data_IF_745138166388
#
_entry.id   IF_745138166388
#
_cell.length_a   1.000
_cell.length_b   1.000
_cell.length_c   1.000
_cell.angle_alpha   90.00
_cell.angle_beta   90.00
_cell.angle_gamma   90.00
#
_symmetry.space_group_name_H-M   'P 1'
#
loop_
_entity.id
_entity.type
_entity.pdbx_description
1 polymer ?
#
# COMPACT_ATOMS: atom_id res chain seq x y z
N UNK A 1 -25.39 -19.97 10.07
CA UNK A 1 -25.47 -18.79 9.18
C UNK A 1 -24.31 -18.92 9.22
N UNK A 2 -22.99 -18.64 7.69
CA UNK A 2 -22.05 -17.98 7.38
C UNK A 2 -21.81 -16.91 8.06
N UNK A 3 -21.00 -16.25 8.76
CA UNK A 3 -20.61 -15.07 9.04
C UNK A 3 -19.99 -14.28 7.89
N UNK A 4 -21.19 -13.62 7.52
CA UNK A 4 -21.28 -12.07 6.53
C UNK A 4 -19.86 -11.58 6.78
N UNK A 5 -18.76 -11.86 5.71
CA UNK A 5 -17.43 -10.97 5.98
C UNK A 5 -17.36 -9.90 4.91
N UNK A 6 -16.49 -8.81 4.89
CA UNK A 6 -15.74 -8.21 4.06
C UNK A 6 -14.56 -8.54 3.92
N UNK A 7 -13.57 -8.74 3.18
CA UNK A 7 -12.55 -8.99 2.42
C UNK A 7 -11.95 -7.81 1.85
N UNK A 8 -10.67 -7.34 2.08
CA UNK A 8 -10.05 -6.04 1.75
C UNK A 8 -9.38 -6.77 0.24
N UNK A 9 -9.73 -6.07 -0.68
CA UNK A 9 -8.69 -6.45 -2.31
C UNK A 9 -8.40 -5.29 -2.55
N UNK A 10 -7.84 -4.18 -2.03
CA UNK A 10 -6.63 -2.65 -2.47
C UNK A 10 -7.28 -2.21 -1.54
N UNK A 11 -6.01 -1.38 -0.66
CA UNK A 11 -5.93 -1.02 0.33
C UNK A 11 -4.41 0.22 -0.18
N UNK A 12 -4.36 1.66 0.48
CA UNK A 12 -3.34 1.96 0.90
C UNK A 12 -3.29 2.72 1.73
N UNK A 13 -1.80 3.11 2.67
CA UNK A 13 -1.75 3.79 3.65
C UNK A 13 -1.89 5.13 3.83
N UNK A 14 -2.70 5.51 4.48
CA UNK A 14 -2.70 7.03 4.77
C UNK A 14 -1.48 7.89 5.32
N UNK A 15 -1.05 8.80 4.89
CA UNK A 15 -0.05 9.85 5.70
C UNK A 15 0.07 11.28 5.64
N UNK A 16 0.71 11.80 6.31
CA UNK A 16 0.51 12.99 6.35
C UNK A 16 1.12 13.94 5.34
N UNK A 17 1.15 14.88 4.36
CA UNK A 17 1.71 15.88 3.08
C UNK A 17 3.22 16.21 3.71
N UNK A 18 3.52 16.02 2.58
CA UNK A 18 5.07 16.46 2.70
C UNK A 18 4.81 17.62 1.61
N UNK A 19 5.56 18.43 1.92
CA UNK A 19 5.32 19.90 1.36
C UNK A 19 5.91 19.86 -0.35
N UNK A 20 7.39 19.10 -0.19
CA UNK A 20 8.16 18.86 -1.52
C UNK A 20 7.85 17.94 -2.60
N UNK A 21 6.65 16.89 -2.31
CA UNK A 21 6.14 16.37 -3.05
C UNK A 21 4.99 16.62 -3.23
N UNK A 22 3.97 17.58 -2.95
CA UNK A 22 2.55 18.05 -3.32
C UNK A 22 3.02 18.89 -4.26
N UNK A 23 1.87 19.23 -5.50
CA UNK A 23 1.88 20.28 -6.33
C UNK A 23 1.56 21.67 -5.58
N UNK A 24 2.12 22.48 -6.42
CA UNK A 24 2.40 24.05 -5.55
C UNK A 24 0.40 24.51 -5.10
N UNK A 25 -0.47 23.79 -5.66
CA UNK A 25 -1.64 24.05 -5.08
C UNK A 25 -2.47 22.59 -4.58
N UNK A 26 -2.28 21.83 -3.35
CA UNK A 26 -2.76 20.73 -2.88
C UNK A 26 -4.63 20.98 -2.88
N UNK A 27 -5.04 22.21 -2.70
CA UNK A 27 -6.31 22.08 -2.40
C UNK A 27 -7.19 21.48 -3.89
N UNK A 28 -8.45 20.35 -2.91
CA UNK A 28 -8.99 20.27 -3.82
C UNK A 28 -10.26 21.10 -3.96
N UNK A 29 -10.57 21.88 -2.98
CA UNK A 29 -12.13 22.47 -2.65
C UNK A 29 -12.31 22.76 -4.67
N UNK A 30 -13.77 22.32 -4.78
CA UNK A 30 -14.52 22.69 -6.23
C UNK A 30 -13.41 21.57 -7.11
N UNK A 31 -13.02 20.82 -7.16
CA UNK A 31 -12.13 19.64 -8.47
C UNK A 31 -12.89 18.91 -7.98
N UNK A 32 -12.66 17.59 -9.27
CA UNK A 32 -12.71 16.20 -9.18
C UNK A 32 -11.39 15.37 -9.28
N UNK A 33 -11.41 14.44 -8.90
CA UNK A 33 -9.90 13.61 -8.96
C UNK A 33 -11.03 12.33 -9.12
N UNK A 34 -10.34 11.54 -10.83
CA UNK A 34 -10.11 9.91 -11.00
C UNK A 34 -8.84 9.71 -10.51
N UNK A 35 -9.09 8.31 -9.91
CA UNK A 35 -7.83 7.81 -9.65
C UNK A 35 -8.09 6.29 -9.71
N UNK A 36 -6.93 5.56 -10.11
CA UNK A 36 -7.03 4.51 -10.78
C UNK A 36 -6.27 3.48 -9.69
N UNK A 37 -6.75 2.13 -9.85
CA UNK A 37 -6.46 1.65 -8.89
C UNK A 37 -6.54 -0.08 -9.62
N UNK A 38 -5.92 -0.97 -9.27
CA UNK A 38 -5.81 -2.34 -9.62
C UNK A 38 -5.99 -3.09 -8.33
N UNK A 39 -7.39 -3.98 -8.20
CA UNK A 39 -7.85 -4.39 -7.04
C UNK A 39 -7.09 -6.13 -7.32
N UNK A 40 -7.10 -7.10 -6.48
CA UNK A 40 -7.00 -8.37 -6.23
C UNK A 40 -7.75 -9.43 -6.75
N UNK A 41 -8.47 -9.19 -5.80
CA UNK A 41 -9.77 -10.23 -5.24
C UNK A 41 -11.43 -9.26 -6.10
N UNK A 42 -11.72 -9.89 -7.00
CA UNK A 42 -13.45 -9.68 -7.19
C UNK A 42 -14.02 -10.04 -6.29
N UNK A 43 -15.81 -9.49 -6.83
CA UNK A 43 -16.95 -9.76 -6.15
C UNK A 43 -17.85 -8.85 -6.39
N UNK A 44 -19.37 -9.30 -6.56
CA UNK A 44 -20.70 -8.71 -6.88
C UNK A 44 -20.60 -7.09 -6.03
N UNK A 45 -20.26 -7.66 -4.74
CA UNK A 45 -20.81 -6.49 -4.08
C UNK A 45 -19.30 -5.73 -3.19
N UNK A 46 -19.38 -4.50 -3.35
CA UNK A 46 -18.08 -3.57 -2.49
C UNK A 46 -18.72 -2.80 -1.67
N UNK A 47 -17.78 -1.97 -1.35
CA UNK A 47 -17.18 -1.27 -0.32
C UNK A 47 -16.08 -0.13 -0.40
N UNK A 48 -15.84 1.17 -0.42
CA UNK A 48 -15.07 2.04 -0.25
C UNK A 48 -15.41 2.52 1.02
N UNK A 49 -13.64 2.51 1.18
CA UNK A 49 -13.16 3.23 2.32
C UNK A 49 -12.08 4.39 2.09
N UNK A 50 -12.76 5.65 2.67
CA UNK A 50 -12.43 6.42 2.80
C UNK A 50 -11.27 7.20 4.04
N UNK A 51 -10.27 8.37 3.89
CA UNK A 51 -9.78 8.65 5.04
C UNK A 51 -9.38 10.42 5.34
N UNK A 52 -8.92 10.52 6.41
CA UNK A 52 -9.29 11.86 6.87
C UNK A 52 -8.40 12.74 7.62
N UNK A 53 -7.89 11.24 8.64
CA UNK A 53 -7.22 10.88 9.50
C UNK A 53 -6.30 11.85 9.77
N UNK A 54 -5.55 12.58 9.24
CA UNK A 54 -3.93 13.16 9.26
C UNK A 54 -4.42 14.98 9.23
N UNK A 55 -5.83 15.02 8.54
CA UNK A 55 -6.10 16.33 8.38
C UNK A 55 -6.93 17.25 9.59
N UNK A 56 -7.00 18.44 9.81
CA UNK A 56 -7.34 19.20 10.91
C UNK A 56 -8.57 19.73 10.07
N UNK A 57 -9.03 19.42 9.23
CA UNK A 57 -10.66 20.13 8.82
C UNK A 57 -11.27 18.89 7.69
N UNK A 58 -12.21 18.97 7.51
CA UNK A 58 -13.58 17.68 6.53
C UNK A 58 -13.29 18.08 5.66
N UNK A 59 -13.12 16.51 4.90
CA UNK A 59 -13.51 16.57 3.71
C UNK A 59 -15.43 16.81 2.95
N UNK A 60 -15.51 17.75 2.44
CA UNK A 60 -17.14 17.77 2.22
C UNK A 60 -17.01 17.24 0.35
N UNK A 61 -17.50 15.95 0.35
CA UNK A 61 -17.78 15.51 -1.34
C UNK A 61 -19.19 15.25 -1.60
N UNK A 62 -18.96 15.78 -2.79
CA UNK A 62 -20.51 16.11 -3.95
C UNK A 62 -21.03 14.95 -3.92
N UNK A 63 -19.91 13.99 -4.42
CA UNK A 63 -20.27 12.27 -4.70
C UNK A 63 -18.99 11.64 -5.25
N UNK A 64 -19.20 10.60 -5.51
CA UNK A 64 -18.31 9.56 -5.67
C UNK A 64 -18.74 8.65 -6.24
N UNK A 65 -18.21 8.14 -7.99
CA UNK A 65 -18.23 7.02 -8.49
C UNK A 65 -17.45 5.97 -9.05
N UNK A 66 -17.56 4.85 -9.11
CA UNK A 66 -16.44 4.16 -9.70
C UNK A 66 -16.99 3.25 -11.02
N UNK A 67 -15.93 3.05 -12.06
CA UNK A 67 -16.39 2.56 -13.38
C UNK A 67 -15.00 1.61 -13.57
N UNK A 68 -15.28 0.49 -14.62
CA UNK A 68 -13.94 -0.20 -15.30
C UNK A 68 -13.42 0.87 -15.91
N UNK A 69 -12.07 0.65 -15.41
CA UNK A 69 -11.19 1.56 -16.11
C UNK A 69 -10.45 0.77 -17.40
N UNK A 70 -9.98 2.00 -18.12
CA UNK A 70 -9.81 1.47 -19.80
C UNK A 70 -8.08 1.42 -19.25
N UNK A 71 -7.32 2.66 -20.49
CA UNK A 71 -6.57 3.14 -20.38
C UNK A 71 -6.61 4.00 -20.12
N UNK A 72 -5.23 4.76 -19.18
CA UNK A 72 -4.77 6.07 -18.66
C UNK A 72 -6.04 6.77 -18.03
N UNK A 73 -7.11 8.16 -18.38
CA UNK A 73 -8.03 8.29 -17.45
C UNK A 73 -9.27 8.05 -17.98
N UNK A 74 -9.02 7.27 -19.33
CA UNK A 74 -10.49 6.70 -19.72
C UNK A 74 -11.33 5.38 -18.88
N UNK A 75 -12.66 5.38 -18.96
CA UNK A 75 -13.46 4.38 -18.45
C UNK A 75 -14.25 3.91 -19.36
N UNK A 76 -14.69 2.62 -18.82
CA UNK A 76 -16.36 2.47 -19.66
C UNK A 76 -17.42 3.39 -18.78
N UNK A 77 -18.44 3.84 -18.75
CA UNK A 77 -18.95 4.85 -18.77
C UNK A 77 -20.35 4.34 -18.39
N UNK A 78 -20.59 3.57 -18.99
CA UNK A 78 -22.07 2.38 -19.14
C UNK A 78 -22.23 1.42 -17.86
N UNK A 79 -20.85 1.18 -17.40
CA UNK A 79 -20.68 0.78 -15.89
C UNK A 79 -20.58 1.51 -14.87
N UNK A 80 -20.44 2.80 -14.49
CA UNK A 80 -20.16 3.67 -13.35
C UNK A 80 -21.78 3.80 -12.17
N UNK A 81 -21.14 3.11 -10.88
CA UNK A 81 -21.67 2.94 -9.85
C UNK A 81 -21.56 4.59 -9.18
N UNK A 82 -22.51 4.81 -8.50
CA UNK A 82 -22.63 5.72 -7.60
C UNK A 82 -22.49 5.35 -6.17
N UNK A 83 -21.59 5.41 -5.31
CA UNK A 83 -21.19 5.11 -3.71
C UNK A 83 -22.32 6.39 -2.96
N UNK A 84 -22.73 5.56 -2.00
CA UNK A 84 -23.66 6.54 -1.13
C UNK A 84 -22.97 6.34 0.63
N UNK A 85 -22.87 7.08 1.30
CA UNK A 85 -22.81 7.19 2.71
C UNK A 85 -24.02 7.11 3.27
N UNK A 86 -24.49 6.21 4.36
CA UNK A 86 -25.91 6.75 5.02
C UNK A 86 -27.05 6.95 4.18
N UNK A 87 -27.28 6.51 2.97
CA UNK A 87 -28.15 6.22 1.69
C UNK A 87 -28.20 8.14 1.15
N UNK A 88 -27.15 8.84 1.51
CA UNK A 88 -27.20 9.86 0.59
C UNK A 88 -26.16 9.72 -0.41
N UNK A 89 -25.57 10.50 -1.65
CA UNK A 89 -24.45 10.77 -2.70
C UNK A 89 -23.86 11.36 -2.01
N UNK A 90 -23.84 12.58 -1.46
CA UNK A 90 -23.12 13.31 -0.57
C UNK A 90 -22.64 12.64 0.72
N UNK A 91 -21.05 12.96 1.29
CA UNK A 91 -20.64 12.30 2.08
C UNK A 91 -19.62 13.74 2.52
N UNK A 92 -19.19 13.92 4.10
CA UNK A 92 -18.40 14.53 4.86
C UNK A 92 -17.52 13.80 5.37
N UNK A 93 -16.43 13.98 5.32
CA UNK A 93 -15.25 12.96 6.36
C UNK A 93 -14.58 13.58 6.91
N UNK A 94 -14.59 13.64 8.76
CA UNK A 94 -14.91 14.56 9.80
C UNK A 94 -13.61 14.73 9.73
N UNK A 95 -12.55 15.49 10.47
CA UNK A 95 -11.32 15.70 10.53
C UNK A 95 -10.87 14.66 11.36
N UNK A 96 -9.79 14.24 11.34
CA UNK A 96 -9.40 12.79 12.24
C UNK A 96 -9.63 11.22 11.85
N UNK A 97 -10.81 11.59 11.06
CA UNK A 97 -11.90 10.64 10.73
C UNK A 97 -11.95 9.50 9.71
N UNK A 98 -12.20 8.51 9.55
CA UNK A 98 -12.80 7.87 8.40
C UNK A 98 -13.68 7.31 8.09
N UNK A 99 -14.48 7.07 6.75
CA UNK A 99 -16.06 6.64 7.09
C UNK A 99 -15.65 5.68 5.89
N UNK A 100 -16.69 4.46 5.67
CA UNK A 100 -16.99 3.44 4.88
C UNK A 100 -18.39 3.90 3.95
N UNK A 101 -18.53 3.30 3.08
CA UNK A 101 -19.34 3.58 2.39
C UNK A 101 -20.58 2.98 2.51
N UNK A 102 -21.90 2.88 1.99
CA UNK A 102 -23.11 2.20 1.92
C UNK A 102 -22.45 0.54 0.89
N UNK A 103 -23.19 -0.90 0.59
CA UNK A 103 -22.76 -1.57 0.04
C UNK A 103 -22.88 -1.51 -1.04
N UNK A 104 -22.36 -1.52 -2.25
CA UNK A 104 -22.86 -0.87 -3.23
C UNK A 104 -22.92 -2.07 -4.54
N UNK A 105 -23.65 -2.96 -5.37
CA UNK A 105 -23.43 -3.62 -6.12
C UNK A 105 -22.46 -3.25 -7.67
N UNK A 106 -21.53 -3.75 -7.88
CA UNK A 106 -20.71 -3.93 -8.84
C UNK A 106 -19.96 -5.04 -9.35
N UNK A 107 -19.65 -5.77 -10.55
CA UNK A 107 -19.42 -6.97 -10.93
C UNK A 107 -17.68 -6.63 -10.92
N UNK A 108 -17.30 -6.07 -10.01
CA UNK A 108 -15.65 -6.64 -9.83
C UNK A 108 -14.88 -7.34 -10.39
N UNK A 109 -13.95 -7.96 -10.95
CA UNK A 109 -13.53 -8.86 -11.44
C UNK A 109 -11.94 -8.89 -10.93
N UNK A 110 -11.84 -10.37 -10.49
CA UNK A 110 -10.20 -10.34 -10.04
C UNK A 110 -9.30 -9.33 -10.69
N UNK A 111 -8.09 -9.09 -10.52
CA UNK A 111 -7.11 -8.18 -11.07
C UNK A 111 -7.14 -7.10 -11.93
N UNK A 112 -8.32 -6.34 -11.84
CA UNK A 112 -9.39 -5.34 -12.42
C UNK A 112 -8.40 -4.08 -12.69
N UNK A 113 -8.72 -3.51 -13.11
CA UNK A 113 -8.54 -2.16 -13.11
C UNK A 113 -9.40 -1.26 -12.90
N UNK A 114 -9.85 -0.43 -11.91
CA UNK A 114 -11.45 0.73 -11.85
C UNK A 114 -10.68 1.93 -10.98
N UNK A 115 -11.68 2.66 -11.64
CA UNK A 115 -11.67 3.86 -11.67
C UNK A 115 -12.53 4.66 -10.62
N UNK A 116 -11.70 5.20 -9.73
CA UNK A 116 -12.43 6.15 -8.38
C UNK A 116 -12.42 7.35 -9.25
N UNK A 117 -14.10 8.17 -8.90
CA UNK A 117 -14.07 9.17 -8.94
C UNK A 117 -14.92 9.99 -7.89
N UNK A 118 -13.90 11.21 -7.36
CA UNK A 118 -14.13 12.07 -5.98
C UNK A 118 -14.75 13.20 -6.81
N UNK A 119 -15.67 13.56 -6.63
CA UNK A 119 -16.20 15.14 -7.14
C UNK A 119 -16.18 16.24 -5.58
N UNK A 120 -14.91 16.74 -4.85
CA UNK A 120 -15.41 17.30 -3.64
C UNK A 120 -15.94 19.05 -4.09
N UNK A 121 -16.74 19.26 -2.80
CA UNK A 121 -17.14 20.33 -2.36
C UNK A 121 -16.44 21.06 -1.95
N UNK A 122 -15.45 20.61 -0.89
CA UNK A 122 -14.43 21.50 0.30
C UNK A 122 -13.60 20.24 0.52
N UNK A 123 -11.91 20.58 0.72
CA UNK A 123 -11.08 20.03 1.08
C UNK A 123 -10.14 20.56 1.74
N UNK A 124 -9.27 20.34 2.68
CA UNK A 124 -8.44 20.80 3.51
C UNK A 124 -7.30 21.28 2.57
N UNK A 125 -6.96 22.49 3.02
CA UNK A 125 -5.57 22.76 2.74
C UNK A 125 -4.25 21.95 3.14
N UNK A 126 -3.92 21.65 4.04
CA UNK A 126 -3.42 20.47 4.29
C UNK A 126 -3.75 18.82 4.40
N UNK A 127 -4.09 17.98 3.45
CA UNK A 127 -4.57 16.58 3.28
C UNK A 127 -3.95 15.51 3.74
N UNK A 128 -4.87 14.85 4.16
CA UNK A 128 -4.68 13.78 3.96
C UNK A 128 -4.00 12.74 3.05
N UNK A 129 -3.21 11.96 2.34
CA UNK A 129 -3.02 11.70 1.49
C UNK A 129 -2.46 10.38 1.48
N UNK A 130 -1.44 9.83 0.10
CA UNK A 130 -0.83 8.82 -0.23
C UNK A 130 -0.02 9.28 -1.38
N UNK A 131 1.03 9.34 -0.95
CA UNK A 131 2.38 10.34 -2.43
C UNK A 131 3.02 9.35 -2.88
N UNK A 132 2.79 7.99 -2.87
CA UNK A 132 3.49 7.28 -3.08
C UNK A 132 2.47 5.94 -4.21
N UNK A 133 2.08 6.73 -4.76
CA UNK A 133 0.59 6.28 -5.43
C UNK A 133 0.93 5.09 -6.79
N UNK A 134 2.04 5.24 -7.29
CA UNK A 134 2.98 4.82 -8.76
C UNK A 134 1.55 4.81 -9.71
N UNK A 135 0.75 5.45 -9.82
CA UNK A 135 -0.66 6.00 -10.55
C UNK A 135 -0.83 7.10 -11.08
N UNK A 136 -1.23 7.48 -11.77
CA UNK A 136 -1.36 9.02 -12.52
C UNK A 136 -3.43 9.07 -11.81
N UNK A 137 -2.95 10.13 -10.92
CA UNK A 137 -3.99 10.51 -10.93
C UNK A 137 -5.09 11.93 -11.74
N UNK A 138 -5.74 11.81 -12.17
CA UNK A 138 -6.24 13.19 -13.10
C UNK A 138 -7.09 14.54 -12.63
N UNK A 139 -6.35 15.06 -12.31
CA UNK A 139 -7.55 16.41 -11.66
C UNK A 139 -8.03 17.01 -12.31
N UNK A 140 -9.42 17.46 -11.92
CA UNK A 140 -10.32 18.75 -13.25
C UNK A 140 -11.05 19.41 -12.10
N UNK A 141 -10.96 20.70 -12.67
CA UNK A 141 -12.12 22.02 -11.89
C UNK A 141 -13.22 21.61 -12.30
N UNK A 142 -13.90 21.48 -10.91
CA UNK A 142 -15.18 21.71 -11.11
C UNK A 142 -15.62 20.26 -10.78
N UNK A 143 -17.39 20.10 -11.13
CA UNK A 143 -17.64 18.26 -10.92
C UNK A 143 -17.41 17.62 -12.18
N UNK A 144 -16.82 16.76 -12.27
CA UNK A 144 -17.61 15.48 -13.44
C UNK A 144 -18.23 14.45 -13.30
N UNK A 145 -18.51 13.56 -14.56
CA UNK A 145 -19.36 12.71 -14.40
C UNK A 145 -18.42 11.69 -15.39
N UNK A 146 -19.25 10.06 -15.57
CA UNK A 146 -19.01 9.44 -15.97
C UNK A 146 -18.51 9.70 -17.60
N UNK A 147 -19.43 10.91 -18.22
CA UNK A 147 -18.79 10.80 -19.47
C UNK A 147 -18.05 12.49 -19.79
N UNK A 148 -17.21 12.54 -18.45
CA UNK A 148 -16.34 13.83 -18.61
C UNK A 148 -15.14 13.38 -19.58
N UNK A 149 -14.49 14.17 -20.13
CA UNK A 149 -13.48 14.08 -20.86
C UNK A 149 -11.86 14.47 -19.80
N UNK A 150 -11.44 13.82 -19.45
CA UNK A 150 -10.10 13.67 -18.31
C UNK A 150 -9.05 13.99 -19.13
N UNK A 151 -9.07 13.94 -20.69
CA UNK A 151 -8.30 14.03 -21.41
C UNK A 151 -6.70 15.21 -21.22
N UNK A 152 -7.29 16.04 -20.96
CA UNK A 152 -6.27 17.62 -20.20
C UNK A 152 -6.27 17.81 -19.11
N UNK A 153 -6.72 16.63 -18.20
CA UNK A 153 -6.64 16.91 -16.40
C UNK A 153 -5.63 16.79 -15.92
N UNK A 154 -4.87 17.75 -15.16
CA UNK A 154 -3.83 17.98 -14.13
C UNK A 154 -3.46 16.54 -13.89
N UNK A 155 -2.38 16.06 -13.93
CA UNK A 155 -1.72 14.53 -13.96
C UNK A 155 -0.78 14.31 -12.74
N UNK A 156 -1.03 13.58 -11.92
CA UNK A 156 -0.16 13.86 -10.63
C UNK A 156 -0.08 12.03 -10.15
N UNK A 157 1.13 11.89 -9.51
CA UNK A 157 1.33 10.75 -8.85
C UNK A 157 0.78 10.38 -7.27
N UNK A 158 -0.51 10.59 -7.28
CA UNK A 158 -0.99 10.99 -5.90
C UNK A 158 -2.17 10.08 -5.75
N UNK A 159 -2.27 9.19 -3.88
CA UNK A 159 -3.96 9.04 -3.96
C UNK A 159 -4.24 9.92 -2.65
N UNK A 160 -5.95 10.61 -2.96
CA UNK A 160 -6.25 11.40 -2.39
C UNK A 160 -7.71 10.79 -1.41
N UNK A 161 -7.52 10.87 -0.37
CA UNK A 161 -8.56 10.17 0.25
C UNK A 161 -9.21 8.92 0.30
N UNK A 162 -9.12 7.94 -0.49
CA UNK A 162 -9.37 6.62 -0.71
C UNK A 162 -8.04 5.79 -0.29
N UNK A 163 -8.75 5.09 0.58
CA UNK A 163 -7.50 3.96 1.54
C UNK A 163 -8.25 2.55 1.49
N UNK A 164 -9.25 2.26 0.83
CA UNK A 164 -9.31 0.66 0.70
C UNK A 164 -10.84 0.68 -0.21
N UNK A 165 -10.67 -0.78 -0.72
CA UNK A 165 -11.86 -1.37 -1.04
C UNK A 165 -11.83 -2.29 -0.85
N UNK A 166 -13.27 -2.97 -0.23
CA UNK A 166 -13.34 -4.43 0.44
C UNK A 166 -14.62 -4.74 -0.59
N UNK A 167 -14.62 -5.91 -0.63
CA UNK A 167 -15.62 -6.86 -1.56
C UNK A 167 -16.68 -8.13 0.00
N UNK A 168 -17.70 -7.89 -0.38
CA UNK A 168 -18.57 -8.48 0.34
C UNK A 168 -18.25 -10.21 -0.42
N UNK A 169 -18.64 -11.15 1.15
CA UNK A 169 -18.54 -12.60 0.71
C UNK A 169 -19.33 -13.47 1.74
N UNK A 170 -19.97 -14.16 1.36
CA UNK A 170 -21.00 -15.26 2.38
C UNK A 170 -19.55 -16.69 2.79
N UNK A 171 -18.73 -16.39 1.93
CA UNK A 171 -17.92 -17.29 1.68
C UNK A 171 -16.72 -17.85 2.78
N UNK A 172 -16.65 -18.47 3.56
CA UNK A 172 -15.41 -18.52 4.66
C UNK A 172 -13.88 -18.64 3.99
N UNK A 173 -14.20 -19.36 2.82
CA UNK A 173 -12.25 -19.31 2.65
C UNK A 173 -11.78 -18.14 1.96
N UNK A 174 -12.36 -17.01 1.83
CA UNK A 174 -11.57 -16.03 1.59
C UNK A 174 -11.10 -15.33 2.76
N UNK A 175 -10.52 -14.74 2.23
CA UNK A 175 -9.28 -13.71 3.06
C UNK A 175 -8.47 -12.51 2.79
N UNK A 176 -7.62 -11.65 3.34
CA UNK A 176 -6.93 -11.14 2.97
C UNK A 176 -5.32 -10.93 3.67
N UNK A 177 -3.87 -10.55 2.28
CA UNK A 177 -3.03 -10.60 2.82
C UNK A 177 -2.73 -8.83 3.17
N UNK A 178 -2.07 -8.65 4.29
CA UNK A 178 -1.34 -7.26 4.49
C UNK A 178 -0.17 -6.92 4.88
N UNK A 179 0.54 -6.01 4.10
CA UNK A 179 1.69 -5.92 3.64
C UNK A 179 2.00 -4.52 4.82
N UNK A 180 2.65 -4.51 6.12
CA UNK A 180 3.67 -3.62 6.23
C UNK A 180 4.76 -2.96 5.30
N UNK A 181 5.03 -1.82 5.51
CA UNK A 181 6.23 -1.73 4.50
C UNK A 181 6.70 -0.49 4.00
N UNK A 182 7.70 -0.51 3.58
CA UNK A 182 8.43 0.87 3.27
C UNK A 182 8.53 1.08 1.17
N UNK A 183 9.30 2.31 1.24
CA UNK A 183 9.31 2.48 -0.37
C UNK A 183 9.30 1.07 -1.12
N UNK A 184 10.34 0.14 -0.90
CA UNK A 184 10.38 -1.01 -1.81
C UNK A 184 8.96 -1.53 -1.92
N UNK A 185 8.09 -1.85 -0.88
CA UNK A 185 6.55 -2.00 -0.48
C UNK A 185 5.87 -1.31 -1.35
N UNK A 186 6.02 0.23 -1.34
CA UNK A 186 5.10 1.13 -2.13
C UNK A 186 5.18 1.19 -3.54
N UNK A 187 6.51 0.97 -3.81
CA UNK A 187 6.96 0.60 -5.23
C UNK A 187 8.17 1.59 -5.81
N UNK A 188 8.34 2.29 -5.13
CA UNK A 188 9.41 3.14 -5.78
C UNK A 188 10.33 2.35 -6.87
N UNK A 189 10.58 3.57 -8.10
CA UNK A 189 11.21 2.79 -8.87
C UNK A 189 10.55 1.46 -9.97
N UNK A 190 9.06 1.36 -9.49
CA UNK A 190 8.31 0.68 -10.47
C UNK A 190 7.97 1.73 -11.67
N UNK A 191 7.47 0.87 -12.47
CA UNK A 191 6.63 1.79 -13.86
C UNK A 191 5.42 2.31 -13.35
N UNK A 192 5.14 4.02 -13.58
CA UNK A 192 4.12 4.70 -13.37
C UNK A 192 2.97 3.59 -14.00
N UNK A 193 1.82 3.52 -13.35
CA UNK A 193 0.60 2.90 -14.32
C UNK A 193 0.73 1.37 -14.38
N UNK A 194 2.06 0.96 -14.78
CA UNK A 194 2.38 -0.28 -14.66
C UNK A 194 1.80 -1.34 -14.15
N UNK A 195 1.35 -0.83 -13.08
CA UNK A 195 0.68 -2.05 -11.87
C UNK A 195 1.73 -2.87 -11.30
N UNK A 196 3.36 -2.58 -11.48
CA UNK A 196 4.50 -3.94 -11.70
C UNK A 196 4.97 -4.03 -10.16
N UNK A 197 4.65 -3.50 -9.06
CA UNK A 197 5.48 -3.58 -7.73
C UNK A 197 5.44 -5.04 -7.44
N UNK A 198 6.15 -5.64 -6.42
CA UNK A 198 5.99 -6.60 -6.12
C UNK A 198 4.64 -7.43 -5.26
N UNK A 199 3.44 -6.30 -4.89
CA UNK A 199 2.79 -6.79 -4.23
C UNK A 199 1.55 -6.71 -5.47
N UNK A 200 1.60 -6.22 -6.56
CA UNK A 200 0.80 -6.47 -7.84
C UNK A 200 1.60 -7.81 -8.41
N UNK A 201 2.48 -8.10 -8.18
CA UNK A 201 2.56 -8.98 -9.21
C UNK A 201 2.88 -10.10 -8.19
N UNK A 202 2.86 -10.50 -6.57
CA UNK A 202 2.58 -11.31 -6.18
C UNK A 202 0.47 -11.71 -6.02
N UNK A 203 -0.19 -10.70 -5.93
CA UNK A 203 -1.30 -10.69 -6.34
C UNK A 203 -1.68 -11.83 -7.95
N UNK A 204 -1.14 -11.06 -9.08
CA UNK A 204 -1.15 -12.14 -10.06
C UNK A 204 -0.81 -13.71 -10.21
N UNK A 205 0.41 -14.05 -9.54
CA UNK A 205 1.36 -14.63 -9.62
C UNK A 205 0.39 -16.00 -8.92
N UNK A 206 -0.06 -15.55 -7.19
CA UNK A 206 -1.35 -16.06 -6.89
C UNK A 206 -2.61 -16.88 -7.19
N UNK A 207 -3.25 -16.15 -8.52
CA UNK A 207 -3.85 -16.21 -9.31
C UNK A 207 -3.80 -16.99 -10.43
N UNK A 208 -2.97 -16.60 -11.27
CA UNK A 208 -2.32 -16.94 -12.66
C UNK A 208 -1.37 -18.27 -12.51
N UNK A 209 -0.79 -18.02 -11.71
CA UNK A 209 0.01 -19.47 -11.41
C UNK A 209 -0.36 -20.56 -10.37
N UNK A 210 -0.55 -20.40 -9.02
CA UNK A 210 -1.49 -21.10 -8.47
C UNK A 210 -2.88 -21.39 -8.11
N UNK A 211 -3.40 -20.26 -9.15
CA UNK A 211 -5.23 -20.22 -8.86
C UNK A 211 -5.67 -20.24 -7.46
N UNK A 212 -5.42 -19.33 -6.58
CA UNK A 212 -5.34 -18.87 -5.23
C UNK A 212 -6.36 -17.70 -5.84
N UNK A 213 -7.49 -17.60 -5.90
CA UNK A 213 -8.53 -16.72 -6.18
C UNK A 213 -9.42 -15.45 -5.17
N UNK A 214 -8.49 -16.21 -4.09
CA UNK A 214 -9.32 -16.02 -2.73
C UNK A 214 -8.80 -15.18 -1.61
N UNK A 215 -7.71 -14.71 -2.04
CA UNK A 215 -6.41 -13.83 -0.83
C UNK A 215 -6.73 -12.77 -1.72
N UNK A 216 -7.15 -11.34 -0.77
CA UNK A 216 -7.00 -10.11 -1.25
C UNK A 216 -5.42 -9.41 -0.75
N UNK A 217 -4.78 -8.70 -1.72
CA UNK A 217 -3.71 -8.31 -1.29
C UNK A 217 -3.69 -6.62 -1.18
N UNK A 218 -2.73 -6.23 0.47
CA UNK A 218 -3.18 -5.14 0.44
C UNK A 218 -2.13 -4.67 0.44
N UNK A 219 -1.69 -3.11 -0.05
CA UNK A 219 -0.09 -2.87 0.09
C UNK A 219 -0.42 -1.40 0.74
N UNK A 220 0.13 -1.70 2.15
CA UNK A 220 0.13 -0.44 3.02
C UNK A 220 1.59 -0.06 3.24
N UNK A 221 2.58 -0.34 1.91
CA UNK A 221 3.81 0.90 1.92
C UNK A 221 3.74 1.97 1.82
N UNK A 222 4.59 2.59 2.77
CA UNK A 222 4.82 4.11 3.34
C UNK A 222 6.31 4.51 2.30
N UNK A 223 6.66 5.20 1.17
CA UNK A 223 8.22 5.54 1.59
C UNK A 223 8.71 6.28 2.47
N UNK A 224 10.06 6.03 2.57
CA UNK A 224 10.85 6.93 3.72
C UNK A 224 9.97 6.45 4.85
N UNK A 225 9.05 5.43 4.94
CA UNK A 225 8.73 4.93 6.57
C UNK A 225 9.49 4.03 7.24
N UNK A 226 9.47 4.32 8.53
CA UNK A 226 10.24 3.93 9.40
C UNK A 226 9.41 3.40 10.88
N UNK A 227 10.17 2.13 11.05
CA UNK A 227 9.74 1.16 12.80
C UNK A 227 9.80 1.98 14.06
N UNK A 228 10.84 2.50 14.06
CA UNK A 228 10.97 2.91 15.57
C UNK A 228 11.33 4.45 15.75
N UNK A 229 12.88 5.08 14.25
CA UNK A 229 13.43 6.12 14.36
C UNK A 229 12.71 7.32 13.79
N UNK A 230 12.33 8.05 14.71
CA UNK A 230 11.08 9.22 14.20
C UNK A 230 11.86 9.97 12.87
N UNK A 231 10.96 11.03 11.87
CA UNK A 231 11.18 11.80 11.44
C UNK A 231 11.41 11.00 9.51
N UNK A 232 10.94 9.74 9.32
CA UNK A 232 10.04 9.21 8.17
C UNK A 232 9.09 9.86 7.99
N UNK A 233 8.57 9.32 6.75
CA UNK A 233 7.10 9.66 6.00
C UNK A 233 5.84 8.65 6.52
N UNK A 234 5.11 9.25 7.39
CA UNK A 234 3.94 8.68 7.80
C UNK A 234 4.51 8.36 9.48
N UNK A 235 2.81 8.31 10.26
CA UNK A 235 3.40 7.35 11.35
C UNK A 235 4.61 6.36 11.76
N UNK A 236 4.65 6.13 12.50
CA UNK A 236 5.98 4.99 12.25
C UNK A 236 5.24 3.14 12.77
N UNK A 237 5.40 2.65 11.97
CA UNK A 237 4.81 1.47 11.27
C UNK A 237 4.49 0.56 12.44
N UNK A 238 5.19 0.45 13.67
CA UNK A 238 4.50 0.45 15.08
C UNK A 238 3.95 0.73 15.57
N UNK A 239 3.56 1.96 15.69
CA UNK A 239 2.29 2.97 16.01
C UNK A 239 1.37 3.13 15.20
N UNK A 240 1.49 3.05 13.92
CA UNK A 240 0.46 2.32 13.07
C UNK A 240 -0.24 1.20 12.53
N UNK A 241 0.64 0.13 13.25
CA UNK A 241 -0.25 -1.68 12.61
C UNK A 241 -1.04 -2.09 13.07
N UNK A 242 -1.67 -1.11 14.02
CA UNK A 242 -3.25 -1.75 14.56
C UNK A 242 -4.26 -1.06 13.93
N UNK A 243 -3.93 -0.03 12.93
CA UNK A 243 -4.78 0.76 11.89
C UNK A 243 -4.61 -0.07 10.47
N UNK A 244 -3.37 0.05 10.19
CA UNK A 244 -3.08 -0.35 8.70
C UNK A 244 -3.20 -1.77 8.53
N UNK A 245 -2.98 -2.42 9.69
CA UNK A 245 -3.23 -4.03 9.38
C UNK A 245 -4.40 -5.11 10.35
N UNK A 246 -4.31 -4.29 11.76
CA UNK A 246 -5.23 -5.02 12.40
C UNK A 246 -6.99 -4.83 12.17
N UNK A 247 -7.25 -3.86 11.70
CA UNK A 247 -8.43 -3.06 11.30
C UNK A 247 -9.03 -3.07 10.05
N UNK A 248 -7.60 -3.93 8.94
CA UNK A 248 -8.34 -3.85 7.47
C UNK A 248 -9.42 -5.18 7.58
N UNK A 249 -9.98 -5.41 6.97
CA UNK A 249 -11.06 -6.54 6.83
C UNK A 249 -10.75 -7.50 5.98
N UNK A 250 -10.98 -8.97 7.06
CA UNK A 250 -10.73 -10.17 6.41
C UNK A 250 -9.57 -10.94 6.35
N UNK A 251 -8.50 -9.87 6.76
CA UNK A 251 -6.78 -10.09 6.85
C UNK A 251 -6.23 -11.59 8.08
N UNK A 252 -5.99 -12.13 7.12
CA UNK A 252 -5.56 -13.41 8.01
C UNK A 252 -3.94 -14.09 7.65
N UNK A 253 -3.42 -13.03 6.76
CA UNK A 253 -2.01 -13.00 7.12
C UNK A 253 -1.15 -11.57 6.69
N UNK A 254 -0.03 -11.63 7.61
CA UNK A 254 0.77 -10.03 7.29
C UNK A 254 1.75 -10.45 7.02
N UNK A 255 2.73 -9.33 6.34
CA UNK A 255 3.89 -9.85 6.00
C UNK A 255 4.26 -7.94 6.37
N UNK A 256 5.11 -8.33 7.07
CA UNK A 256 6.05 -7.44 7.87
C UNK A 256 7.75 -7.22 7.16
N UNK A 257 7.77 -6.17 6.29
CA UNK A 257 9.00 -5.85 5.71
C UNK A 257 9.39 -4.32 5.60
N UNK A 258 10.48 -4.08 7.13
CA UNK A 258 10.76 -3.01 7.25
C UNK A 258 11.97 -2.59 7.77
N UNK A 259 12.18 -1.43 7.89
CA UNK A 259 13.89 -1.04 8.90
C UNK A 259 14.80 -0.32 7.91
N UNK A 260 14.44 -0.75 6.74
CA UNK A 260 16.09 0.07 5.65
C UNK A 260 16.20 1.40 6.13
N UNK A 261 14.85 2.17 6.08
CA UNK A 261 14.74 3.77 6.48
C UNK A 261 15.14 4.25 7.41
N UNK A 262 15.37 3.22 9.02
CA UNK A 262 15.80 3.39 10.55
C UNK A 262 17.11 2.61 10.29
N UNK A 263 17.51 2.01 9.49
CA UNK A 263 18.90 1.69 9.23
C UNK A 263 19.62 3.12 8.29
N UNK A 264 19.06 3.09 7.65
CA UNK A 264 19.95 4.70 7.11
C UNK A 264 19.66 6.05 7.53
N UNK A 265 18.68 6.09 8.83
CA UNK A 265 18.46 7.11 9.00
C UNK A 265 19.61 7.33 11.07
N UNK A 266 20.15 6.09 11.38
CA UNK A 266 20.72 5.87 12.13
C UNK A 266 22.00 6.80 12.38
N UNK A 267 21.89 7.37 13.03
CA UNK A 267 23.50 8.42 13.56
C UNK A 267 24.63 7.54 13.58
N UNK A 268 25.45 8.27 13.68
CA UNK A 268 27.36 7.44 13.68
C UNK A 268 27.15 7.20 15.20
N UNK A 269 27.82 5.97 15.46
CA UNK A 269 27.79 5.03 16.65
C UNK A 269 26.19 4.71 17.52
N UNK A 270 24.98 4.58 16.60
CA UNK A 270 24.01 4.47 16.88
C UNK A 270 23.09 3.10 16.35
N UNK A 271 23.97 2.47 14.97
CA UNK A 271 23.61 1.70 14.31
C UNK A 271 22.65 0.74 15.10
N UNK A 272 24.26 0.03 16.50
CA UNK A 272 23.47 -1.36 16.78
C UNK A 272 22.41 -1.11 17.56
N UNK A 273 21.49 -0.08 18.42
CA UNK A 273 20.93 0.50 18.89
C UNK A 273 19.80 0.58 18.01
N UNK A 274 19.82 1.32 17.08
CA UNK A 274 18.39 1.11 16.20
C UNK A 274 17.65 -0.44 15.67
N UNK A 275 19.10 -1.14 15.41
CA UNK A 275 19.11 -2.69 14.97
C UNK A 275 18.17 -3.08 16.13
N UNK A 276 18.61 -2.76 17.21
CA UNK A 276 17.93 -4.04 17.80
C UNK A 276 16.21 -3.08 18.79
N UNK A 277 16.34 -1.84 18.60
CA UNK A 277 15.06 -1.34 18.34
C UNK A 277 14.22 -2.09 17.59
N UNK A 278 14.85 -1.96 16.20
CA UNK A 278 13.75 -2.60 14.85
C UNK A 278 12.95 -3.74 15.50
N UNK A 279 14.02 -4.72 15.60
CA UNK A 279 13.85 -6.15 16.06
C UNK A 279 12.89 -6.47 17.44
N UNK A 280 12.83 -5.18 18.64
CA UNK A 280 12.13 -5.14 19.23
C UNK A 280 10.43 -4.68 18.84
N UNK A 281 10.30 -3.72 18.11
CA UNK A 281 9.53 -3.32 17.32
C UNK A 281 8.69 -4.04 16.28
N UNK A 282 9.54 -5.08 15.50
CA UNK A 282 8.95 -6.25 15.13
C UNK A 282 8.37 -7.23 15.56
N UNK A 283 9.23 -7.56 16.65
CA UNK A 283 7.99 -8.56 17.69
C UNK A 283 7.06 -8.21 18.60
N UNK A 284 6.98 -6.48 18.51
CA UNK A 284 5.62 -6.11 19.01
C UNK A 284 4.64 -6.69 18.13
N UNK A 285 4.86 -6.13 16.65
CA UNK A 285 3.83 -6.38 15.72
C UNK A 285 3.61 -7.34 15.70
N UNK A 286 4.26 -8.79 15.51
CA UNK A 286 4.05 -10.16 15.73
C UNK A 286 3.20 -10.75 16.79
N UNK A 287 3.45 -10.13 17.66
CA UNK A 287 2.49 -10.50 19.13
C UNK A 287 1.49 -10.54 19.07
N UNK A 288 1.15 -8.85 18.31
CA UNK A 288 -0.63 -8.58 18.14
C UNK A 288 -1.11 -9.45 16.99
N UNK A 289 0.14 -9.70 16.07
CA UNK A 289 -0.69 -10.31 15.17
C UNK A 289 -1.34 -12.18 15.38
N UNK A 290 0.08 -12.59 16.09
CA UNK A 290 -0.32 -13.53 16.57
C UNK A 290 -1.77 -13.59 17.73
N UNK A 291 -2.21 -12.68 18.27
CA UNK A 291 -2.89 -12.78 19.54
C UNK A 291 -4.07 -12.61 18.23
N UNK A 292 -4.23 -12.40 17.20
CA UNK A 292 -5.49 -11.85 16.53
C UNK A 292 -5.40 -13.52 15.47
N UNK A 293 -4.45 -14.58 15.94
CA UNK A 293 -4.73 -15.71 15.12
C UNK A 293 -4.06 -15.24 13.54
N UNK A 294 -3.67 -14.43 13.32
CA UNK A 294 -2.99 -14.11 11.69
C UNK A 294 -1.78 -14.66 11.54
N UNK A 295 -1.54 -15.58 10.65
CA UNK A 295 0.03 -15.97 10.03
C UNK A 295 0.55 -14.81 9.75
N UNK A 296 2.10 -14.90 10.02
CA UNK A 296 2.81 -14.13 10.36
C UNK A 296 4.35 -14.26 9.12
N UNK A 297 4.67 -13.45 8.08
CA UNK A 297 5.15 -13.36 7.42
C UNK A 297 6.44 -12.50 7.39
N UNK A 298 7.55 -12.75 7.56
CA UNK A 298 8.84 -11.70 7.79
C UNK A 298 9.55 -11.98 6.79
N UNK A 299 10.02 -10.30 5.68
CA UNK A 299 10.85 -10.22 4.76
C UNK A 299 11.96 -9.51 5.09
N UNK A 300 13.47 -10.15 4.84
CA UNK A 300 14.58 -9.69 5.55
C UNK A 300 14.99 -8.72 4.53
N UNK A 301 15.57 -7.69 5.15
CA UNK A 301 16.06 -6.41 4.55
C UNK A 301 17.29 -6.24 3.54
N UNK A 302 16.70 -5.70 2.11
CA UNK A 302 17.09 -5.99 1.16
C UNK A 302 19.01 -5.37 1.40
N UNK A 303 19.80 -6.06 0.49
CA UNK A 303 21.35 -5.12 0.26
C UNK A 303 21.22 -4.04 -0.43
N UNK A 304 22.18 -2.83 -0.26
CA UNK A 304 21.97 -1.43 -0.42
C UNK A 304 23.18 -0.83 -0.24
N UNK A 305 24.36 -1.80 -0.43
CA UNK A 305 26.01 -1.11 -0.77
C UNK A 305 25.53 -0.30 -1.92
N UNK A 306 26.28 1.12 -2.10
CA UNK A 306 26.25 1.92 -3.37
C UNK A 306 25.05 3.15 -2.63
N UNK A 307 23.88 2.72 -1.98
CA UNK A 307 22.91 3.59 -1.45
C UNK A 307 23.58 5.08 -0.84
N UNK A 308 23.11 6.03 -1.04
CA UNK A 308 23.58 7.66 -0.32
C UNK A 308 23.95 7.28 1.07
N UNK A 309 23.11 6.25 2.02
CA UNK A 309 23.33 6.17 3.00
C UNK A 309 24.06 5.19 3.63
N UNK A 310 24.69 4.67 2.29
CA UNK A 310 25.48 3.36 2.95
C UNK A 310 26.74 3.50 3.65
N UNK A 311 27.14 2.39 4.84
CA UNK A 311 28.20 2.53 5.54
C UNK A 311 28.26 0.75 6.00
N UNK A 312 29.83 0.92 6.46
CA UNK A 312 29.96 -0.50 7.22
C UNK A 312 29.24 -0.92 8.70
N UNK A 313 28.55 0.58 9.47
CA UNK A 313 27.49 -0.02 10.22
C UNK A 313 26.18 -0.12 10.05
N UNK A 314 25.80 0.72 9.06
CA UNK A 314 24.49 0.71 8.50
C UNK A 314 24.41 -0.73 8.06
N UNK A 315 25.39 -1.53 7.43
CA UNK A 315 25.08 -2.84 6.80
C UNK A 315 25.48 -4.06 7.70
N UNK A 316 26.09 -3.88 9.01
CA UNK A 316 26.34 -4.51 10.25
C UNK A 316 24.98 -4.64 10.87
N UNK A 317 24.16 -3.30 10.88
CA UNK A 317 22.70 -3.03 11.24
C UNK A 317 21.86 -3.93 10.56
N UNK A 318 22.27 -4.42 9.27
CA UNK A 318 20.91 -5.08 8.37
C UNK A 318 21.74 -6.45 8.84
N UNK A 319 22.56 -6.84 8.66
CA UNK A 319 23.08 -8.45 8.57
C UNK A 319 22.63 -8.46 10.46
N UNK A 320 22.36 -8.23 11.24
CA UNK A 320 21.86 -8.27 12.31
C UNK A 320 20.77 -8.18 12.53
N UNK A 321 20.11 -7.54 11.84
CA UNK A 321 18.80 -7.36 11.50
C UNK A 321 17.99 -9.03 11.07
N UNK A 322 18.78 -8.83 9.79
CA UNK A 322 18.53 -9.95 9.17
C UNK A 322 18.53 -11.24 9.60
N UNK A 323 19.99 -11.39 10.47
CA UNK A 323 19.97 -12.77 11.00
C UNK A 323 19.43 -13.37 12.02
N UNK A 324 18.58 -12.25 12.75
CA UNK A 324 17.61 -12.45 13.59
C UNK A 324 16.07 -12.80 12.98
N UNK A 325 15.48 -12.19 11.98
CA UNK A 325 14.43 -12.33 11.17
C UNK A 325 14.41 -14.29 10.38
N UNK A 326 15.39 -14.13 9.98
CA UNK A 326 15.88 -16.10 9.69
C UNK A 326 16.01 -17.13 10.69
N UNK A 327 16.59 -16.41 12.24
CA UNK A 327 15.77 -17.11 13.18
C UNK A 327 14.78 -17.55 13.57
N UNK A 328 13.82 -16.57 13.25
CA UNK A 328 12.51 -16.13 13.46
C UNK A 328 11.67 -17.59 12.60
N UNK A 329 12.33 -18.69 11.64
CA UNK A 329 11.57 -19.75 10.73
C UNK A 329 11.28 -20.53 11.93
N UNK A 330 11.06 -20.74 13.13
CA UNK A 330 10.01 -21.54 13.48
C UNK A 330 9.23 -21.17 14.56
N UNK A 331 9.50 -19.52 14.55
CA UNK A 331 7.83 -18.46 15.45
C UNK A 331 7.17 -18.17 14.44
N UNK A 332 7.61 -17.48 12.61
CA UNK A 332 7.20 -17.40 12.16
C UNK A 332 6.46 -18.12 11.16
N UNK A 333 4.92 -17.54 10.38
CA UNK A 333 4.93 -19.25 9.46
C UNK A 333 5.80 -19.05 7.86
N UNK A 334 6.16 -18.17 7.97
CA UNK A 334 6.88 -17.72 6.62
C UNK A 334 8.53 -16.39 6.97
N UNK A 335 9.55 -17.09 6.29
CA UNK A 335 10.53 -15.83 5.96
C UNK A 335 10.37 -15.66 4.15
N UNK A 336 10.43 -14.38 3.91
CA UNK A 336 10.40 -13.72 2.62
C UNK A 336 12.12 -13.32 2.75
N UNK A 337 13.24 -14.33 2.68
CA UNK A 337 14.76 -13.68 1.99
C UNK A 337 14.60 -12.98 0.69
N UNK A 338 14.16 -11.70 0.45
CA UNK A 338 14.49 -10.85 -0.66
C UNK A 338 16.03 -10.73 -0.25
N UNK A 339 16.48 -10.40 1.06
CA UNK A 339 18.08 -10.11 0.85
C UNK A 339 18.91 -10.80 0.02
N UNK A 340 18.27 -12.86 0.40
CA UNK A 340 19.15 -13.65 -0.45
C UNK A 340 18.38 -13.70 -1.89
N UNK A 341 17.16 -13.31 -2.11
CA UNK A 341 16.86 -13.39 -3.54
C UNK A 341 17.50 -12.08 -4.58
N UNK A 342 17.90 -11.18 -4.10
CA UNK A 342 17.98 -9.53 -4.76
C UNK A 342 20.06 -9.45 -4.67
N UNK A 343 20.35 -10.22 -3.81
CA UNK A 343 21.92 -9.68 -3.28
C UNK A 343 22.70 -10.29 -4.83
N UNK A 344 23.43 -9.48 -5.18
CA UNK A 344 24.27 -9.79 -6.34
C UNK A 344 25.37 -10.94 -5.61
N UNK A 345 25.71 -12.14 -6.57
CA UNK A 345 26.71 -13.58 -6.53
C UNK A 345 27.97 -13.17 -5.94
N UNK A 346 28.50 -12.06 -6.64
CA UNK A 346 30.19 -11.61 -6.28
C UNK A 346 30.31 -10.87 -5.04
N UNK A 347 28.75 -9.83 -4.74
CA UNK A 347 29.00 -8.99 -3.64
C UNK A 347 27.61 -8.97 -2.95
N UNK A 348 27.41 -9.81 -1.81
CA UNK A 348 26.08 -10.03 -1.42
C UNK A 348 25.62 -8.59 -0.51
N UNK A 349 26.52 -7.21 -0.28
CA UNK A 349 25.90 -6.29 0.20
C UNK A 349 25.13 -5.44 -0.51
N UNK A 350 25.12 -5.83 -1.98
CA UNK A 350 24.67 -5.04 -3.12
C UNK A 350 24.02 -5.98 -3.94
N UNK A 351 22.74 -5.00 -4.15
CA UNK A 351 21.49 -5.96 -5.47
C UNK A 351 22.45 -6.34 -6.41
N UNK A 352 22.02 -7.27 -7.11
CA UNK A 352 22.32 -7.71 -8.34
C UNK A 352 21.83 -6.18 -9.57
N UNK A 353 22.59 -5.80 -10.09
CA UNK A 353 22.57 -4.50 -11.32
C UNK A 353 21.58 -5.16 -12.29
N UNK A 354 20.92 -6.44 -12.36
CA UNK A 354 19.51 -6.56 -13.37
C UNK A 354 18.31 -6.22 -12.23
N UNK A 355 18.50 -6.34 -11.30
CA UNK A 355 17.40 -5.37 -10.22
C UNK A 355 17.59 -4.67 -9.70
N UNK A 356 18.82 -3.87 -9.91
CA UNK A 356 18.34 -2.53 -9.02
C UNK A 356 18.32 -1.56 -9.73
N UNK A 357 17.45 -0.33 -9.27
CA UNK A 357 17.69 1.20 -9.71
C UNK A 357 18.79 1.81 -9.33
N UNK A 358 18.88 2.97 -10.28
CA UNK A 358 20.13 3.97 -10.46
C UNK A 358 20.88 4.48 -8.88
N UNK A 359 19.66 3.98 -8.10
CA UNK A 359 19.96 4.47 -6.13
C UNK A 359 20.48 3.59 -5.47
N UNK A 360 20.74 2.20 -5.70
CA UNK A 360 21.39 0.81 -5.26
C UNK A 360 20.58 0.40 -3.99
N UNK A 361 19.06 1.52 -3.90
CA UNK A 361 18.35 0.89 -3.20
C UNK A 361 16.99 0.09 -3.15
N UNK A 362 16.38 1.24 -4.29
CA UNK A 362 15.64 0.48 -4.64
C UNK A 362 15.49 -0.51 -5.47
N UNK A 363 14.53 -1.74 -5.88
CA UNK A 363 14.66 -2.86 -7.15
C UNK A 363 14.27 -1.85 -8.28
N UNK A 364 14.31 -2.17 -9.33
CA UNK A 364 13.95 -1.87 -10.63
C UNK A 364 12.62 -2.81 -10.99
N UNK A 365 11.63 -2.61 -11.71
CA UNK A 365 10.82 -3.41 -12.15
C UNK A 365 11.05 -4.73 -12.60
N UNK A 366 12.49 -5.44 -12.83
CA UNK A 366 12.09 -6.89 -13.00
C UNK A 366 12.57 -7.19 -11.52
N UNK A 367 13.08 -6.65 -10.52
CA UNK A 367 13.48 -6.52 -9.00
C UNK A 367 12.07 -6.98 -8.60
N UNK A 368 11.02 -6.08 -8.76
CA UNK A 368 10.35 -6.30 -8.49
C UNK A 368 8.85 -7.39 -8.80
N UNK A 369 9.24 -8.03 -10.06
CA UNK A 369 8.95 -8.83 -10.88
C UNK A 369 9.27 -10.23 -9.97
N UNK A 370 10.91 -10.33 -9.29
CA UNK A 370 11.58 -11.53 -8.68
C UNK A 370 10.84 -11.70 -8.00
N UNK A 371 10.98 -10.85 -6.89
CA UNK A 371 10.45 -9.91 -5.57
C UNK A 371 8.85 -10.79 -5.62
N UNK A 372 7.70 -10.32 -6.27
CA UNK A 372 6.30 -10.78 -6.28
C UNK A 372 6.07 -12.47 -6.68
N UNK A 373 6.92 -12.72 -7.66
CA UNK A 373 6.71 -14.31 -7.83
C UNK A 373 7.45 -15.01 -6.41
N UNK A 374 8.54 -15.04 -5.87
CA UNK A 374 9.02 -15.72 -4.97
C UNK A 374 8.40 -15.28 -3.79
N UNK A 375 7.83 -14.59 -3.67
CA UNK A 375 6.56 -14.28 -2.34
C UNK A 375 5.28 -14.81 -2.37
N UNK A 376 4.74 -15.34 -3.57
CA UNK A 376 3.75 -15.55 -4.20
C UNK A 376 4.15 -17.20 -3.62
N UNK A 377 5.22 -18.15 -4.20
CA UNK A 377 5.67 -19.49 -4.24
C UNK A 377 5.66 -19.38 -2.56
N UNK A 378 5.97 -18.75 -1.52
CA UNK A 378 6.15 -19.02 0.04
C UNK A 378 4.95 -18.85 0.14
N UNK A 379 3.92 -18.11 -0.31
CA UNK A 379 2.72 -17.40 0.86
C UNK A 379 1.12 -18.28 0.00
N UNK A 380 1.32 -19.01 -0.92
CA UNK A 380 0.50 -19.53 -1.65
C UNK A 380 -0.36 -20.33 -0.36
#
# INVERSE_FOLDING_TARGET
MAAQTWIGTWATAPQTVVKAFMPYNNNMTNRSVRQIVKVSVGGDVIRLKLSNIYSMQPVVIRSIYIAHAKDSFKIDAKSAQYFKFGNSYKATIPAGRQIVSDALKFNLKNLERVAITINYTSAPDVPTVHMGSRTTSYIMKGVTNAHSNFEKAFRENHWYNISGIDVYTMSTNMSAIAIMGNSITDGKCSTDNAQNRWPDVMSEMLQLKHKITNQGVLNLGIGNNRVTVPGGFGALAKERFDRDILMQSGVKKVIIFEGINDIGAAKSGNSETVARQIIESIQGMMRKAKARKMKVYLGTITPFKGAGYYSHFHEAARLYVNDWIRSQAKKADGILDFAKLLQDPNDDRRMKREYASNDWLHPNPAGYKAMGIYAADIIK
#
